data_IF_126328237308
#
_entry.id   IF_126328237308
#
_cell.length_a   1.000
_cell.length_b   1.000
_cell.length_c   1.000
_cell.angle_alpha   90.00
_cell.angle_beta   90.00
_cell.angle_gamma   90.00
#
_symmetry.space_group_name_H-M   'P 1'
#
loop_
_entity.id
_entity.type
_entity.pdbx_description
1 polymer ?
#
# COMPACT_ATOMS: atom_id res chain seq x y z
N UNK A 1 12.66 -22.46 17.72
CA UNK A 1 12.32 -22.88 16.54
C UNK A 1 13.67 -23.14 16.07
N UNK A 2 14.67 -24.13 15.04
CA UNK A 2 15.75 -24.39 14.90
C UNK A 2 16.38 -23.16 14.38
N UNK A 3 17.56 -22.51 14.15
CA UNK A 3 18.48 -21.34 14.19
C UNK A 3 18.31 -21.65 12.09
N UNK A 4 18.31 -20.75 11.61
CA UNK A 4 19.08 -20.90 10.09
C UNK A 4 20.13 -20.16 9.77
N UNK A 5 20.49 -20.85 8.72
CA UNK A 5 22.10 -20.08 8.65
C UNK A 5 21.33 -18.76 7.85
N UNK A 6 21.91 -17.58 8.71
CA UNK A 6 21.73 -16.10 8.21
C UNK A 6 22.84 -15.50 7.01
N UNK A 7 23.80 -16.88 6.38
CA UNK A 7 24.47 -16.13 4.77
C UNK A 7 23.83 -16.82 3.94
N UNK A 8 22.63 -17.83 4.11
CA UNK A 8 21.91 -18.56 2.92
C UNK A 8 20.80 -17.08 2.50
N UNK A 9 21.18 -16.59 1.74
CA UNK A 9 20.46 -15.55 0.77
C UNK A 9 19.27 -16.64 -0.28
N UNK A 10 19.60 -17.88 -0.31
CA UNK A 10 18.37 -18.73 -1.48
C UNK A 10 17.57 -19.21 -0.63
N UNK A 11 17.37 -18.82 0.39
CA UNK A 11 15.86 -19.19 1.59
C UNK A 11 14.65 -18.51 1.12
N UNK A 12 13.70 -19.55 1.17
CA UNK A 12 11.86 -18.99 0.52
C UNK A 12 11.80 -17.88 1.17
N UNK A 13 11.13 -16.90 0.28
CA UNK A 13 10.54 -15.25 0.80
C UNK A 13 9.16 -15.82 1.69
N UNK A 14 9.11 -17.14 2.51
CA UNK A 14 7.95 -17.73 3.44
C UNK A 14 7.87 -17.01 4.51
N UNK A 15 6.49 -16.80 5.11
CA UNK A 15 6.45 -16.36 6.54
C UNK A 15 7.32 -17.32 7.52
N UNK A 16 7.36 -18.13 7.29
CA UNK A 16 7.74 -19.05 8.34
C UNK A 16 9.60 -18.39 8.45
N UNK A 17 9.67 -18.63 6.80
CA UNK A 17 11.92 -18.37 7.24
C UNK A 17 11.76 -16.46 7.81
N UNK A 18 10.66 -15.50 7.44
CA UNK A 18 10.99 -14.30 8.17
C UNK A 18 10.81 -14.38 9.40
N UNK A 19 9.85 -14.82 10.01
CA UNK A 19 9.59 -14.92 11.46
C UNK A 19 11.08 -16.17 12.34
N UNK A 20 11.49 -16.94 11.39
CA UNK A 20 12.56 -17.60 12.05
C UNK A 20 13.74 -16.48 12.30
N UNK A 21 14.00 -15.86 11.33
CA UNK A 21 15.25 -14.77 11.02
C UNK A 21 14.92 -13.98 12.10
N UNK A 22 13.78 -13.50 12.30
CA UNK A 22 13.55 -12.56 13.45
C UNK A 22 13.30 -12.70 14.59
N UNK A 23 13.70 -13.84 14.66
CA UNK A 23 13.31 -14.76 16.14
C UNK A 23 14.95 -14.66 16.30
N UNK A 24 16.11 -15.41 15.56
CA UNK A 24 17.22 -14.99 15.73
C UNK A 24 18.05 -13.92 15.70
N UNK A 25 17.68 -13.15 14.94
CA UNK A 25 18.06 -11.55 15.65
C UNK A 25 17.81 -11.26 16.67
N UNK A 26 16.88 -11.26 17.29
CA UNK A 26 16.04 -11.10 18.65
C UNK A 26 16.99 -11.63 19.90
N UNK A 27 17.19 -13.00 19.21
CA UNK A 27 18.34 -13.96 20.28
C UNK A 27 20.09 -13.55 20.35
N UNK A 28 20.57 -13.05 19.28
CA UNK A 28 21.52 -12.96 18.54
C UNK A 28 22.23 -11.90 19.24
N UNK A 29 23.32 -11.78 19.55
CA UNK A 29 24.66 -10.53 20.08
C UNK A 29 24.72 -9.73 19.25
N UNK A 30 24.85 -8.56 18.93
CA UNK A 30 24.80 -7.25 18.35
C UNK A 30 26.00 -7.40 17.01
N UNK A 31 26.47 -8.71 17.18
CA UNK A 31 27.44 -8.41 15.57
C UNK A 31 26.85 -10.06 14.89
N UNK A 32 26.75 -10.58 15.58
CA UNK A 32 25.57 -11.59 14.86
C UNK A 32 24.41 -10.98 14.71
N UNK A 33 24.04 -10.09 14.82
CA UNK A 33 22.58 -8.97 14.84
C UNK A 33 22.88 -8.48 13.30
N UNK A 34 23.77 -7.92 12.82
CA UNK A 34 23.84 -7.45 11.63
C UNK A 34 24.47 -8.20 10.64
N UNK A 35 24.29 -9.56 10.49
CA UNK A 35 24.49 -10.67 9.73
C UNK A 35 22.79 -11.26 9.00
N UNK A 36 22.25 -11.48 10.30
CA UNK A 36 20.54 -11.84 10.09
C UNK A 36 19.98 -10.62 9.75
N UNK A 37 20.06 -8.92 9.65
CA UNK A 37 19.43 -8.32 9.39
C UNK A 37 20.01 -7.78 7.70
N UNK A 38 21.18 -8.14 7.32
CA UNK A 38 21.11 -8.74 5.96
C UNK A 38 21.13 -9.05 4.83
N UNK A 39 20.88 -10.87 5.64
CA UNK A 39 20.04 -11.60 5.06
C UNK A 39 18.94 -11.53 5.07
N UNK A 40 17.71 -10.84 6.24
CA UNK A 40 16.55 -10.38 5.96
C UNK A 40 16.50 -9.61 4.87
N UNK A 41 16.88 -8.39 4.21
CA UNK A 41 16.66 -7.10 3.25
C UNK A 41 17.58 -8.23 2.17
N UNK A 42 18.33 -8.80 1.91
CA UNK A 42 19.02 -9.28 0.68
C UNK A 42 17.83 -10.66 0.25
N UNK A 43 16.77 -10.98 1.24
CA UNK A 43 15.75 -11.97 0.87
C UNK A 43 14.68 -11.22 0.59
N UNK A 44 14.19 -10.69 1.75
CA UNK A 44 13.08 -9.43 1.94
C UNK A 44 12.94 -8.64 1.29
N UNK A 45 13.94 -7.60 1.02
CA UNK A 45 14.02 -6.31 0.78
C UNK A 45 13.65 -6.18 -0.63
N UNK A 46 12.68 -5.36 -0.55
CA UNK A 46 12.11 -4.57 -2.09
C UNK A 46 12.10 -2.92 -1.83
N UNK A 47 12.67 -2.00 -2.80
CA UNK A 47 12.27 -0.71 -3.31
C UNK A 47 11.06 -0.59 -3.99
N UNK A 48 10.24 -0.15 -3.67
CA UNK A 48 9.14 -0.13 -4.70
C UNK A 48 7.96 0.58 -4.23
N UNK A 49 6.86 1.20 -5.14
CA UNK A 49 5.84 2.26 -4.69
C UNK A 49 4.98 1.07 -4.28
N UNK A 50 4.28 1.76 -2.82
CA UNK A 50 3.48 1.36 -2.50
C UNK A 50 2.00 1.93 -2.63
N UNK A 51 1.03 1.59 -2.39
CA UNK A 51 -0.78 2.06 -2.48
C UNK A 51 -1.59 1.27 -1.75
N UNK A 52 -1.61 2.12 -1.08
CA UNK A 52 -3.01 1.65 0.16
C UNK A 52 -4.44 2.43 -0.51
N UNK A 53 -5.52 1.44 -0.83
CA UNK A 53 -6.67 1.99 -1.02
C UNK A 53 -7.69 1.55 -0.30
N UNK A 54 -8.63 2.75 0.17
CA UNK A 54 -9.80 2.17 1.31
C UNK A 54 -11.13 2.62 0.36
N UNK A 55 -11.90 2.00 0.22
CA UNK A 55 -13.51 1.74 0.05
C UNK A 55 -14.12 2.88 1.34
N UNK A 56 -14.62 4.16 0.65
CA UNK A 56 -15.73 5.14 1.48
C UNK A 56 -17.34 4.47 1.77
N UNK A 57 -17.61 4.44 2.45
CA UNK A 57 -18.88 3.59 2.83
C UNK A 57 -19.18 2.38 3.70
N UNK A 58 -18.42 1.70 3.60
CA UNK A 58 -18.79 0.68 4.06
C UNK A 58 -19.20 0.30 5.79
N UNK A 59 -18.69 0.87 6.57
CA UNK A 59 -18.80 1.09 8.22
C UNK A 59 -20.40 1.79 7.99
N UNK A 60 -20.64 2.62 7.38
CA UNK A 60 -22.18 3.07 6.81
C UNK A 60 -23.60 2.32 6.40
N UNK A 61 -22.62 1.43 5.50
CA UNK A 61 -23.77 0.24 4.91
C UNK A 61 -23.81 -0.60 5.73
N UNK A 62 -22.50 -1.34 6.35
CA UNK A 62 -23.06 -2.58 7.54
C UNK A 62 -23.73 -1.73 8.40
N UNK A 63 -24.14 -0.54 9.23
CA UNK A 63 -24.63 0.13 10.51
C UNK A 63 -26.48 -0.26 9.71
N UNK A 64 -26.37 0.75 8.63
CA UNK A 64 -27.64 1.11 7.96
C UNK A 64 -28.59 -0.69 7.42
N UNK A 65 -27.81 -0.83 6.96
CA UNK A 65 -28.45 -2.16 5.97
C UNK A 65 -28.09 -3.47 6.42
N UNK A 66 -26.79 -3.93 6.83
CA UNK A 66 -26.42 -5.00 7.69
C UNK A 66 -25.34 -5.22 6.53
N UNK A 67 -25.04 -6.31 7.01
CA UNK A 67 -23.45 -7.13 6.65
C UNK A 67 -23.44 -7.59 4.89
N UNK A 68 -24.50 -7.76 4.78
CA UNK A 68 -24.22 -8.94 3.79
C UNK A 68 -23.89 -7.92 2.23
N UNK A 69 -25.31 -6.71 2.29
CA UNK A 69 -25.05 -5.28 1.46
C UNK A 69 -23.57 -4.66 1.90
N UNK A 70 -23.17 -4.54 3.02
CA UNK A 70 -21.05 -4.42 2.99
C UNK A 70 -20.44 -5.22 2.35
N UNK A 71 -20.56 -6.08 2.67
CA UNK A 71 -19.28 -7.38 1.91
C UNK A 71 -19.71 -7.09 0.45
N UNK A 72 -21.04 -6.89 -0.22
CA UNK A 72 -21.40 -7.47 -1.62
C UNK A 72 -20.48 -6.05 -2.39
N UNK A 73 -21.05 -4.76 -1.38
CA UNK A 73 -20.12 -3.55 -2.22
C UNK A 73 -18.33 -3.28 -2.09
N UNK A 74 -18.16 -4.35 -0.94
CA UNK A 74 -16.25 -4.28 -0.78
C UNK A 74 -16.10 -5.41 -2.31
N UNK A 75 -16.66 -6.59 -2.65
CA UNK A 75 -16.54 -7.38 -3.79
C UNK A 75 -16.75 -6.83 -4.92
N UNK A 76 -17.89 -5.68 -5.16
CA UNK A 76 -18.02 -5.01 -6.51
C UNK A 76 -16.63 -4.08 -6.30
N UNK A 77 -16.56 -3.64 -5.74
CA UNK A 77 -14.84 -2.12 -5.59
C UNK A 77 -14.41 -3.16 -6.08
N UNK A 78 -13.75 -4.17 -5.55
CA UNK A 78 -12.58 -5.33 -5.75
C UNK A 78 -12.61 -5.79 -7.13
N UNK A 79 -14.35 -6.36 -7.97
CA UNK A 79 -13.98 -6.44 -9.12
C UNK A 79 -13.57 -5.40 -10.13
N UNK A 80 -13.88 -3.79 -10.24
CA UNK A 80 -13.80 -2.98 -10.51
C UNK A 80 -12.06 -2.78 -10.44
N UNK A 81 -11.89 -2.47 -9.27
CA UNK A 81 -10.40 -1.64 -9.08
C UNK A 81 -8.63 -2.66 -9.27
N UNK A 82 -9.38 -3.78 -8.89
CA UNK A 82 -8.26 -4.82 -9.18
C UNK A 82 -7.53 -4.46 -10.81
N UNK A 83 -8.35 -4.94 -11.47
CA UNK A 83 -7.98 -5.28 -13.22
C UNK A 83 -7.45 -3.61 -13.23
N UNK A 84 -7.88 -2.53 -12.97
CA UNK A 84 -7.63 -1.17 -13.33
C UNK A 84 -5.61 -1.14 -12.39
N UNK A 85 -5.48 -1.93 -11.51
CA UNK A 85 -4.15 -1.54 -10.77
C UNK A 85 -3.41 -2.77 -11.55
N UNK A 86 -4.02 -3.73 -12.04
CA UNK A 86 -2.78 -5.20 -12.61
C UNK A 86 -2.30 -4.37 -13.79
N UNK A 87 -4.01 -3.76 -14.44
CA UNK A 87 -3.01 -3.21 -15.91
C UNK A 87 -1.71 -2.42 -16.41
N UNK A 88 -1.52 -1.66 -14.95
CA UNK A 88 -0.70 -0.66 -14.67
C UNK A 88 0.58 -1.43 -14.18
N UNK A 89 0.86 -2.82 -14.05
CA UNK A 89 1.55 -3.37 -13.42
C UNK A 89 1.60 -3.58 -11.62
N UNK A 90 0.48 -3.10 -11.26
CA UNK A 90 0.59 -3.28 -10.15
C UNK A 90 0.42 -4.85 -9.47
N UNK A 91 0.56 -5.16 -8.53
CA UNK A 91 1.01 -6.84 -7.68
C UNK A 91 -0.10 -6.06 -6.46
N UNK A 92 -1.24 -7.00 -6.29
CA UNK A 92 -1.73 -7.27 -5.25
C UNK A 92 -1.16 -8.11 -3.73
N UNK A 93 -1.32 -7.52 -2.66
CA UNK A 93 -0.66 -8.12 -1.74
C UNK A 93 -1.30 -8.79 -0.58
N UNK A 94 -2.14 -8.34 -0.54
CA UNK A 94 -3.46 -8.47 0.52
C UNK A 94 -4.70 -7.20 0.33
N UNK A 95 -5.92 -8.22 0.65
CA UNK A 95 -6.95 -7.33 1.27
C UNK A 95 -7.37 -7.27 2.26
N UNK A 96 -7.70 -6.20 3.15
CA UNK A 96 -7.86 -6.84 4.73
C UNK A 96 -9.41 -5.52 4.52
N UNK A 97 -10.96 -6.36 5.04
CA UNK A 97 -11.60 -5.86 5.02
C UNK A 97 -12.14 -5.17 3.68
N UNK A 98 -12.15 -4.07 3.09
CA UNK A 98 -12.37 -3.08 1.78
C UNK A 98 -11.39 -2.18 1.15
N UNK A 99 -10.39 -2.57 2.40
CA UNK A 99 -8.65 -1.89 1.92
C UNK A 99 -7.86 -2.99 1.00
N UNK A 100 -7.39 -2.04 0.05
CA UNK A 100 -6.60 -2.96 -1.06
C UNK A 100 -5.06 -2.67 -0.81
N UNK A 101 -4.17 -3.60 -0.84
CA UNK A 101 -2.63 -3.12 -0.43
C UNK A 101 -2.05 -3.83 -1.37
N UNK A 102 -0.90 -3.08 -2.37
CA UNK A 102 -0.90 -3.06 -3.47
C UNK A 102 0.95 -2.63 -3.88
N UNK A 103 1.39 -3.11 -4.62
CA UNK A 103 2.95 -2.45 -4.66
C UNK A 103 3.24 -2.17 -6.31
N UNK A 104 3.71 -1.46 -6.37
CA UNK A 104 3.98 -1.21 -7.80
C UNK A 104 5.61 -0.51 -8.39
N UNK A 105 5.86 -0.95 -9.91
CA UNK A 105 7.62 -0.67 -10.10
C UNK A 105 8.16 0.73 -10.01
N UNK A 106 7.09 1.47 -10.34
CA UNK A 106 7.16 3.08 -10.20
C UNK A 106 6.13 3.51 -9.50
N UNK A 107 6.07 4.87 -9.14
CA UNK A 107 4.81 5.48 -8.69
C UNK A 107 4.43 6.21 -10.01
N UNK A 108 4.70 6.75 -11.06
CA UNK A 108 4.25 6.80 -11.76
C UNK A 108 2.89 6.08 -12.56
N UNK A 109 3.53 4.70 -12.61
CA UNK A 109 2.66 3.36 -12.39
C UNK A 109 1.37 3.30 -11.51
N UNK A 110 1.90 3.52 -10.32
CA UNK A 110 0.39 3.75 -9.27
C UNK A 110 -0.25 4.77 -9.28
N UNK A 111 0.10 6.23 -10.04
CA UNK A 111 -0.72 6.97 -9.88
C UNK A 111 -1.64 6.93 -11.15
N UNK A 112 -1.05 6.03 -12.03
CA UNK A 112 -1.83 6.29 -13.41
C UNK A 112 -3.09 5.10 -12.83
N UNK A 113 -2.96 3.61 -12.36
CA UNK A 113 -3.55 3.31 -11.80
C UNK A 113 -5.12 4.06 -11.02
N UNK A 114 -4.33 4.59 -9.85
CA UNK A 114 -5.25 5.56 -9.15
C UNK A 114 -6.12 6.64 -10.06
N UNK A 115 -5.48 7.02 -10.87
CA UNK A 115 -6.80 7.63 -11.82
C UNK A 115 -7.83 6.81 -12.93
N UNK A 116 -7.00 5.52 -12.90
CA UNK A 116 -8.15 4.70 -13.77
C UNK A 116 -9.24 4.09 -12.99
N UNK A 117 -8.94 3.80 -11.36
CA UNK A 117 -9.61 3.23 -10.41
C UNK A 117 -10.73 4.48 -10.25
N UNK A 118 -10.06 5.60 -10.00
CA UNK A 118 -11.20 6.42 -9.82
C UNK A 118 -12.39 6.98 -10.42
N UNK A 119 -11.96 6.57 -11.83
CA UNK A 119 -12.84 6.98 -12.99
C UNK A 119 -13.94 5.70 -12.95
N UNK A 120 -13.36 4.26 -13.09
CA UNK A 120 -13.85 3.22 -12.94
C UNK A 120 -14.58 3.07 -11.76
N UNK A 121 -14.94 3.46 -10.70
CA UNK A 121 -15.48 3.02 -9.42
C UNK A 121 -16.93 4.14 -9.14
N UNK A 122 -15.99 5.84 -9.98
CA UNK A 122 -17.06 6.60 -9.63
C UNK A 122 -18.32 6.34 -10.39
N UNK A 123 -18.14 5.82 -12.03
CA UNK A 123 -19.08 5.32 -12.84
C UNK A 123 -19.95 4.57 -12.73
N UNK A 124 -19.44 3.34 -11.25
CA UNK A 124 -20.59 2.75 -10.55
C UNK A 124 -21.05 2.87 -9.35
N UNK A 125 -21.32 4.50 -8.85
CA UNK A 125 -21.50 5.48 -7.81
C UNK A 125 -20.51 4.73 -6.37
N UNK A 126 -19.23 4.03 -6.89
CA UNK A 126 -18.87 3.82 -5.78
C UNK A 126 -17.49 5.12 -5.37
N UNK A 127 -16.77 5.33 -4.38
CA UNK A 127 -15.75 6.12 -4.04
C UNK A 127 -14.61 5.62 -3.02
N UNK A 128 -13.48 5.38 -3.37
CA UNK A 128 -12.08 5.42 -2.65
C UNK A 128 -11.14 6.34 -2.37
N UNK A 129 -10.21 5.95 -1.37
CA UNK A 129 -9.22 7.15 -1.12
C UNK A 129 -8.43 6.26 -1.38
N UNK A 130 -7.09 7.26 -1.74
CA UNK A 130 -5.69 6.23 -2.41
C UNK A 130 -4.17 7.11 -1.66
N UNK A 131 -3.93 6.15 -1.08
CA UNK A 131 -2.47 6.81 0.05
C UNK A 131 -1.63 5.87 -1.29
N UNK A 132 -0.34 6.49 -1.77
CA UNK A 132 1.17 6.03 -2.67
C UNK A 132 2.45 7.01 -1.49
N UNK A 133 2.95 5.14 -1.01
CA UNK A 133 4.72 6.03 -0.45
C UNK A 133 5.07 4.99 -1.66
N UNK A 134 6.52 5.47 -1.29
CA UNK A 134 7.59 5.00 -2.39
C UNK A 134 9.27 4.50 -1.29
N UNK A 135 9.84 3.48 -1.20
CA UNK A 135 10.99 3.36 -0.50
C UNK A 135 11.12 1.82 0.34
N UNK A 136 11.96 1.43 0.57
CA UNK A 136 12.62 -0.04 0.78
C UNK A 136 11.51 -0.97 2.00
N UNK A 137 10.97 -2.30 1.34
CA UNK A 137 10.09 -2.98 2.52
C UNK A 137 10.56 -3.83 2.41
N UNK A 138 9.71 -4.53 3.44
CA UNK A 138 10.30 -6.49 3.29
C UNK A 138 9.00 -6.60 3.11
N UNK A 139 8.61 -7.29 1.90
CA UNK A 139 7.74 -8.17 1.43
C UNK A 139 7.65 -10.32 1.31
N UNK A 140 6.66 -10.08 2.24
CA UNK A 140 6.48 -11.76 2.28
C UNK A 140 5.87 -11.94 1.19
N UNK A 141 6.10 -13.45 0.26
CA UNK A 141 5.76 -13.97 -0.99
C UNK A 141 5.40 -15.41 -0.55
N UNK A 142 4.62 -15.64 0.49
CA UNK A 142 4.07 -17.33 0.81
C UNK A 142 2.25 -17.24 -0.09
N UNK A 143 2.82 -18.33 -0.70
CA UNK A 143 1.31 -18.51 -1.26
C UNK A 143 -0.12 -19.00 -0.40
N UNK A 144 -0.05 -19.25 0.54
CA UNK A 144 -0.92 -19.04 1.78
C UNK A 144 -0.75 -17.66 2.91
N UNK A 145 0.07 -17.17 2.42
CA UNK A 145 0.30 -15.37 3.40
C UNK A 145 1.26 -14.74 2.60
N UNK A 146 0.41 -13.70 2.43
CA UNK A 146 1.61 -12.41 1.59
C UNK A 146 1.02 -11.06 2.57
N UNK A 147 2.29 -10.31 2.89
CA UNK A 147 2.39 -9.19 3.76
C UNK A 147 3.44 -8.20 3.26
N UNK A 148 3.31 -7.07 4.00
CA UNK A 148 4.70 -6.01 3.67
C UNK A 148 5.03 -5.17 4.69
N UNK A 149 6.03 -4.89 5.02
CA UNK A 149 6.08 -4.02 5.97
C UNK A 149 7.46 -3.10 5.84
N UNK A 150 6.78 -2.23 6.39
CA UNK A 150 8.50 -1.01 6.42
C UNK A 150 7.45 0.58 6.60
N UNK A 151 8.28 1.62 6.32
CA UNK A 151 7.70 3.18 7.15
C UNK A 151 7.06 3.37 6.02
N UNK A 152 7.12 3.35 4.65
CA UNK A 152 6.61 3.72 3.50
C UNK A 152 5.52 3.20 3.29
N UNK A 153 5.28 1.33 4.26
CA UNK A 153 3.70 1.36 4.24
C UNK A 153 2.59 1.78 5.08
N UNK A 154 3.30 2.14 6.31
CA UNK A 154 2.54 2.81 7.12
C UNK A 154 2.32 4.31 6.66
N UNK A 155 3.32 5.39 6.53
CA UNK A 155 2.73 6.19 5.94
C UNK A 155 1.74 6.56 4.74
N UNK A 156 1.75 5.34 3.74
CA UNK A 156 0.88 5.30 2.54
C UNK A 156 -0.61 4.90 3.23
N UNK A 157 -0.48 4.21 4.14
CA UNK A 157 -1.53 3.93 5.10
C UNK A 157 -2.64 5.12 5.59
N UNK A 158 -1.43 5.60 6.41
CA UNK A 158 -1.96 6.72 7.14
C UNK A 158 -2.36 7.86 6.03
N UNK A 159 -1.70 7.91 4.71
CA UNK A 159 -2.63 8.85 3.76
C UNK A 159 -4.12 8.40 3.30
N UNK A 160 -3.93 7.07 2.59
CA UNK A 160 -5.12 6.51 2.30
C UNK A 160 -6.52 6.11 3.13
N UNK A 161 -5.77 5.55 4.00
CA UNK A 161 -6.83 4.98 5.16
C UNK A 161 -7.53 6.43 5.99
N UNK A 162 -6.37 7.21 7.10
CA UNK A 162 -7.06 7.69 7.42
C UNK A 162 -7.24 9.08 7.68
N UNK A 163 -6.43 10.21 6.35
CA UNK A 163 -6.45 11.21 5.76
C UNK A 163 -7.06 11.59 4.96
N UNK A 164 -7.06 11.20 3.37
CA UNK A 164 -7.70 10.85 2.16
C UNK A 164 -9.31 10.81 2.80
N UNK A 165 -10.22 11.73 1.84
CA UNK A 165 -11.22 11.24 1.55
C UNK A 165 -11.70 10.68 0.51
N UNK A 166 -12.93 10.18 0.30
CA UNK A 166 -13.68 9.28 -1.32
C UNK A 166 -12.76 10.22 -2.36
N UNK A 167 -12.44 9.89 -3.18
CA UNK A 167 -12.20 10.78 -4.18
C UNK A 167 -10.30 11.45 -4.59
N UNK A 168 -10.11 11.49 -3.19
CA UNK A 168 -8.57 12.11 -2.75
C UNK A 168 -7.29 10.98 -3.01
N UNK A 169 -6.50 11.87 -3.90
CA UNK A 169 -4.99 11.01 -4.05
C UNK A 169 -4.25 11.48 -3.18
N UNK A 170 -3.51 10.84 -2.37
CA UNK A 170 -2.49 11.77 -1.87
C UNK A 170 -1.14 11.09 -2.04
N UNK A 171 0.04 11.19 -1.90
CA UNK A 171 1.62 10.43 -2.03
C UNK A 171 2.23 11.04 -0.98
N UNK A 172 3.52 10.18 -0.20
CA UNK A 172 4.51 10.68 0.58
C UNK A 172 5.40 11.62 -0.32
N UNK A 173 6.07 12.35 0.56
CA UNK A 173 7.16 13.12 -0.21
C UNK A 173 8.13 11.99 -0.73
N UNK A 174 8.63 11.07 -0.58
CA UNK A 174 9.68 10.27 -1.04
C UNK A 174 9.01 9.28 -2.52
N UNK A 175 8.07 9.54 -2.41
CA UNK A 175 7.03 9.27 -3.46
C UNK A 175 7.25 10.26 -4.70
N UNK A 176 6.90 11.38 -4.20
CA UNK A 176 5.87 12.49 -4.61
C UNK A 176 8.00 12.90 -5.85
N UNK A 177 9.04 12.92 -5.03
CA UNK A 177 10.09 13.10 -5.69
C UNK A 177 10.59 11.99 -6.31
N UNK A 178 9.55 11.22 -6.94
CA UNK A 178 9.90 9.71 -7.89
C UNK A 178 9.66 9.81 -9.28
N UNK A 179 8.16 10.75 -9.47
CA UNK A 179 7.33 11.35 -10.14
C UNK A 179 8.28 11.99 -10.94
N UNK A 180 7.99 10.98 -12.59
CA UNK A 180 8.96 11.72 -13.64
C UNK A 180 8.69 13.44 -13.99
N UNK A 181 7.33 13.06 -14.47
CA UNK A 181 6.33 14.30 -14.48
C UNK A 181 6.04 15.75 -13.68
N UNK A 182 5.97 16.79 -13.89
CA UNK A 182 6.11 17.92 -13.14
C UNK A 182 4.73 17.99 -13.33
N UNK A 183 3.86 17.84 -12.62
CA UNK A 183 2.15 18.02 -12.76
C UNK A 183 2.13 19.20 -11.61
N UNK A 184 1.21 20.25 -11.73
CA UNK A 184 1.07 21.59 -10.99
C UNK A 184 -0.17 21.52 -10.38
N UNK A 185 -0.90 20.62 -10.50
CA UNK A 185 -1.93 19.82 -9.36
C UNK A 185 -1.78 19.01 -8.23
N UNK A 186 -0.28 19.35 -8.06
CA UNK A 186 0.10 18.81 -6.86
C UNK A 186 0.27 19.65 -5.95
N UNK A 187 -0.59 19.40 -4.50
CA UNK A 187 -0.35 20.40 -3.51
C UNK A 187 0.39 19.76 -2.44
N UNK A 188 1.31 20.58 -1.77
CA UNK A 188 1.92 20.20 -0.90
C UNK A 188 0.89 20.52 0.32
N UNK A 189 1.41 19.83 1.63
CA UNK A 189 0.64 20.15 3.01
C UNK A 189 1.69 19.15 3.90
N UNK A 190 1.56 19.81 5.49
CA UNK A 190 2.32 18.92 6.65
C UNK A 190 1.26 18.25 7.02
N UNK A 191 1.77 17.23 7.50
CA UNK A 191 -0.10 16.32 8.03
C UNK A 191 1.04 15.52 9.56
N UNK A 192 -0.08 15.75 10.35
CA UNK A 192 0.29 15.41 11.93
C UNK A 192 -1.05 14.35 12.22
N UNK A 193 -0.58 13.09 12.18
CA UNK A 193 -1.17 12.10 12.52
C UNK A 193 -0.40 11.01 13.52
N UNK A 194 -1.58 10.29 14.42
CA UNK A 194 -1.29 9.20 15.56
C UNK A 194 0.49 9.28 15.79
N UNK A 195 1.34 11.02 16.35
CA UNK A 195 2.73 11.11 16.36
C UNK A 195 3.28 11.29 15.59
N UNK A 196 2.83 10.75 13.99
CA UNK A 196 4.02 10.49 13.10
C UNK A 196 3.32 12.52 12.58
N UNK A 197 4.64 12.98 11.69
CA UNK A 197 4.81 14.20 11.41
C UNK A 197 5.28 14.31 10.00
N UNK A 198 4.89 14.35 8.74
CA UNK A 198 5.41 14.13 7.31
C UNK A 198 4.87 15.15 6.40
N UNK A 199 5.59 15.65 5.20
CA UNK A 199 5.33 16.56 4.17
C UNK A 199 4.86 15.23 3.27
N UNK A 200 3.45 15.72 2.88
CA UNK A 200 2.77 15.09 1.66
C UNK A 200 2.21 16.23 0.56
N UNK A 201 1.68 15.26 -0.05
CA UNK A 201 1.44 15.99 -1.60
C UNK A 201 -0.37 15.36 -1.82
N UNK A 202 -1.13 16.18 -2.40
CA UNK A 202 -2.45 15.84 -2.79
C UNK A 202 -2.55 16.34 -3.83
N UNK A 203 -3.28 15.49 -4.98
CA UNK A 203 -3.60 15.82 -6.40
C UNK A 203 -5.32 16.51 -6.34
N UNK A 204 -5.08 17.52 -7.17
CA UNK A 204 -6.12 18.40 -7.15
C UNK A 204 -7.02 17.99 -8.61
N UNK A 205 -8.04 17.19 -8.66
CA UNK A 205 -8.32 17.40 -9.81
C UNK A 205 -9.46 18.45 -10.20
N UNK A 206 -9.49 18.51 -11.49
CA UNK A 206 -10.32 19.51 -12.14
C UNK A 206 -11.50 19.26 -11.84
N UNK A 207 -12.57 20.14 -11.43
CA UNK A 207 -14.18 19.81 -11.40
C UNK A 207 -14.74 19.65 -12.65
N UNK A 208 -13.67 19.97 -14.24
CA UNK A 208 -14.93 19.67 -15.05
C UNK A 208 -14.49 18.47 -15.21
N UNK A 209 -14.48 17.29 -15.18
CA UNK A 209 -15.19 16.15 -15.93
C UNK A 209 -16.16 15.31 -15.53
N UNK A 210 -17.17 15.77 -14.13
CA UNK A 210 -17.49 15.27 -13.22
C UNK A 210 -19.24 15.38 -13.45
N UNK A 211 -19.03 15.25 -15.06
CA UNK A 211 -20.57 15.04 -15.43
C UNK A 211 -20.86 14.52 -17.27
N UNK A 212 -21.12 13.74 -17.12
CA UNK A 212 -21.93 12.51 -17.91
C UNK A 212 -22.47 11.34 -17.55
#
# INVERSE_FOLDING_TARGET
MPPVDANDASLPKTQATFYRLLHQWRTSDPEARLTVEQTLWAIFGQTQAIMILDMSGFSRTANTQGILPALSMIQHMNTIAVPQLEAQGGQIIKSEADNIFAIFPTVDAAVAASFNTFKAVQAEGLNVAIGIGYGSIFVIEDPVYQDFFGDEVNLASKLGEDTAEGGELMITDAAYRQLQASDPRWSEFHLGISGIQMVAYQYQFEESGLSA
#
